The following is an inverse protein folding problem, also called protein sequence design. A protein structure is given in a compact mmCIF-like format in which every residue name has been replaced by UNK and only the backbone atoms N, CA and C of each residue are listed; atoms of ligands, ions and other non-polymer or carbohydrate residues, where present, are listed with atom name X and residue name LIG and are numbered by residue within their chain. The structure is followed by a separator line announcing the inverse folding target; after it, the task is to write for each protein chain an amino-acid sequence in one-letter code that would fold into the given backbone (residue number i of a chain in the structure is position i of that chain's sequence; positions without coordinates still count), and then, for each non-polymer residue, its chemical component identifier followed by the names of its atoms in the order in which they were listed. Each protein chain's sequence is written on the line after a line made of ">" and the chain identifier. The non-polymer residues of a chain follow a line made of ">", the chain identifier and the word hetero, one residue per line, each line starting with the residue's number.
data_IF_581827007206
#
_entry.id   IF_581827007206
#
_cell.length_a   1.000
_cell.length_b   1.000
_cell.length_c   1.000
_cell.angle_alpha   90.00
_cell.angle_beta   90.00
_cell.angle_gamma   90.00
#
_symmetry.space_group_name_H-M   'P 1'
#
loop_
_entity.id
_entity.type
_entity.pdbx_description
1 polymer ?
#
# COMPACT_ATOMS: atom_id res chain seq x y z
N UNK A 1 -43.84 -9.68 55.62
CA UNK A 1 -43.40 -10.36 54.48
C UNK A 1 -43.53 -9.59 53.21
N UNK A 2 -42.15 -9.26 53.15
CA UNK A 2 -41.65 -8.38 51.94
C UNK A 2 -41.14 -9.28 50.56
N UNK A 3 -42.12 -9.93 49.38
CA UNK A 3 -40.72 -10.37 48.52
C UNK A 3 -39.85 -9.67 47.43
N UNK A 4 -38.61 -9.38 48.04
CA UNK A 4 -37.57 -9.01 46.84
C UNK A 4 -37.76 -9.99 45.47
N UNK A 5 -37.92 -8.73 44.61
CA UNK A 5 -38.02 -9.29 43.17
C UNK A 5 -36.63 -9.01 42.73
N UNK A 6 -35.84 -10.05 42.34
CA UNK A 6 -34.19 -9.57 41.93
C UNK A 6 -34.61 -9.64 40.40
N UNK A 7 -34.36 -8.31 39.58
CA UNK A 7 -34.48 -8.68 37.95
C UNK A 7 -32.78 -8.96 37.41
N UNK A 8 -32.52 -9.74 36.92
CA UNK A 8 -31.26 -9.96 36.52
C UNK A 8 -31.38 -9.64 34.86
N UNK A 9 -30.93 -8.13 34.56
CA UNK A 9 -30.77 -7.86 33.42
C UNK A 9 -29.65 -8.39 33.04
N UNK A 10 -29.65 -10.01 32.12
CA UNK A 10 -28.36 -10.09 31.27
C UNK A 10 -28.07 -9.26 30.01
N UNK A 11 -27.09 -8.41 30.10
CA UNK A 11 -25.90 -7.86 29.48
C UNK A 11 -25.58 -8.82 28.44
N UNK A 12 -26.07 -9.01 26.85
CA UNK A 12 -26.00 -9.55 25.59
C UNK A 12 -24.81 -8.90 25.04
N UNK A 13 -23.77 -9.41 25.77
CA UNK A 13 -22.37 -8.44 24.48
C UNK A 13 -22.37 -9.36 23.45
N UNK A 14 -23.20 -8.47 22.45
CA UNK A 14 -23.19 -8.73 20.69
C UNK A 14 -21.48 -8.89 20.40
N UNK A 15 -20.82 -9.69 20.46
CA UNK A 15 -19.47 -9.79 19.65
C UNK A 15 -19.71 -10.02 18.31
N UNK A 16 -19.48 -8.67 17.71
CA UNK A 16 -19.54 -8.34 16.37
C UNK A 16 -17.96 -8.72 15.71
N UNK A 17 -17.98 -10.37 15.30
CA UNK A 17 -16.57 -10.98 14.88
C UNK A 17 -16.70 -10.51 13.50
N UNK A 18 -15.72 -9.28 13.73
CA UNK A 18 -15.39 -8.50 12.02
C UNK A 18 -14.55 -9.85 11.49
N UNK A 19 -15.11 -10.88 11.10
CA UNK A 19 -14.50 -11.95 9.88
C UNK A 19 -13.94 -11.15 8.34
N UNK A 20 -12.31 -10.83 9.05
CA UNK A 20 -11.74 -10.61 7.68
C UNK A 20 -11.64 -11.64 6.98
N UNK A 21 -12.44 -11.38 5.93
CA UNK A 21 -12.53 -12.58 4.78
C UNK A 21 -10.98 -12.20 4.23
N UNK A 22 -10.19 -12.72 4.53
CA UNK A 22 -9.04 -13.40 3.52
C UNK A 22 -9.61 -14.08 2.17
N UNK A 23 -9.90 -13.30 1.27
CA UNK A 23 -9.63 -13.12 0.15
C UNK A 23 -8.84 -13.85 -0.71
N UNK A 24 -8.89 -15.19 -1.39
CA UNK A 24 -7.89 -15.56 -2.17
C UNK A 24 -8.06 -15.12 -3.29
N UNK A 25 -6.40 -14.90 -3.84
CA UNK A 25 -6.99 -14.40 -5.50
C UNK A 25 -6.57 -15.86 -6.47
N UNK A 26 -6.64 -15.61 -7.35
CA UNK A 26 -7.08 -16.76 -8.55
C UNK A 26 -6.02 -17.08 -8.71
N UNK A 27 -5.65 -18.36 -9.17
CA UNK A 27 -4.64 -19.15 -9.59
C UNK A 27 -3.50 -18.51 -10.39
N UNK A 28 -4.19 -18.02 -11.55
CA UNK A 28 -3.10 -16.62 -11.96
C UNK A 28 -2.67 -15.85 -11.85
N UNK A 29 -3.09 -14.98 -10.57
CA UNK A 29 -2.57 -14.29 -10.13
C UNK A 29 -1.41 -14.66 -8.88
N UNK A 30 -1.77 -16.03 -8.79
CA UNK A 30 -0.75 -16.50 -7.82
C UNK A 30 0.42 -17.30 -8.14
N UNK A 31 0.11 -17.66 -9.11
CA UNK A 31 0.99 -17.78 -10.34
C UNK A 31 1.78 -16.31 -10.52
N UNK A 32 1.66 -15.89 -10.71
CA UNK A 32 2.48 -14.67 -11.36
C UNK A 32 3.23 -13.70 -10.33
N UNK A 33 2.05 -14.06 -9.02
CA UNK A 33 3.19 -13.21 -7.52
C UNK A 33 4.47 -14.23 -7.50
N UNK A 34 3.90 -15.70 -7.30
CA UNK A 34 5.50 -16.61 -7.18
C UNK A 34 6.14 -16.63 -8.33
N UNK A 35 6.17 -16.40 -9.49
CA UNK A 35 7.32 -15.95 -11.09
C UNK A 35 8.10 -14.88 -10.58
N UNK A 36 7.29 -13.70 -10.26
CA UNK A 36 7.95 -12.43 -10.01
C UNK A 36 8.30 -12.12 -8.92
N UNK A 37 8.04 -12.47 -7.65
CA UNK A 37 8.62 -12.63 -6.57
C UNK A 37 8.85 -14.52 -6.06
N UNK A 38 9.57 -15.23 -6.58
CA UNK A 38 10.26 -16.70 -5.94
C UNK A 38 10.71 -16.88 -4.28
N UNK A 39 11.36 -15.92 -4.17
CA UNK A 39 12.01 -15.56 -2.28
C UNK A 39 10.68 -14.97 -1.61
N UNK A 40 9.66 -14.89 -1.82
CA UNK A 40 8.54 -14.90 -0.89
C UNK A 40 7.33 -15.90 -0.90
N UNK A 41 7.47 -16.09 0.61
CA UNK A 41 6.88 -17.68 0.92
C UNK A 41 5.28 -17.11 1.06
N UNK A 42 5.26 -15.93 1.30
CA UNK A 42 3.67 -15.57 2.10
C UNK A 42 3.85 -14.24 1.69
N UNK A 43 2.20 -13.54 1.51
CA UNK A 43 1.57 -12.26 1.85
C UNK A 43 0.06 -12.04 2.04
N UNK A 44 0.31 -10.97 2.60
CA UNK A 44 -1.27 -10.72 2.65
C UNK A 44 -2.36 -10.32 1.28
N UNK A 45 -2.98 -10.80 1.15
CA UNK A 45 -4.10 -10.33 -0.34
C UNK A 45 -5.07 -9.58 0.41
N UNK A 46 -5.62 -8.59 -0.60
CA UNK A 46 -6.67 -7.96 -0.82
C UNK A 46 -6.81 -7.96 -2.06
N UNK A 47 -8.16 -7.74 -2.52
CA UNK A 47 -9.06 -7.21 -3.73
C UNK A 47 -9.41 -6.01 -3.74
N UNK A 48 -9.62 -5.17 -4.48
CA UNK A 48 -9.96 -3.79 -4.53
C UNK A 48 -10.00 -2.82 -5.75
N UNK A 49 -11.29 -2.32 -6.40
CA UNK A 49 -11.41 -1.82 -7.86
C UNK A 49 -10.50 -2.63 -8.77
N UNK A 50 -10.77 -3.79 -8.67
CA UNK A 50 -10.54 -4.77 -9.38
C UNK A 50 -8.83 -4.89 -9.76
N UNK A 51 -8.58 -5.10 -8.66
CA UNK A 51 -6.78 -5.28 -8.35
C UNK A 51 -6.47 -5.89 -7.39
N UNK A 52 -5.74 -7.39 -7.79
CA UNK A 52 -4.98 -7.74 -6.82
C UNK A 52 -4.34 -7.30 -5.99
N UNK A 53 -4.10 -7.18 -4.78
CA UNK A 53 -2.62 -6.10 -3.90
C UNK A 53 -2.16 -7.40 -2.96
N UNK A 54 -0.89 -7.74 -3.37
CA UNK A 54 -0.35 -8.54 -2.06
C UNK A 54 0.97 -8.13 -1.07
N UNK A 55 0.49 -7.34 0.09
CA UNK A 55 1.96 -7.03 0.93
C UNK A 55 2.69 -8.34 1.23
N UNK A 56 3.88 -8.32 1.27
CA UNK A 56 4.70 -9.08 1.62
C UNK A 56 5.97 -8.17 1.99
N UNK A 57 7.25 -9.01 2.60
CA UNK A 57 8.53 -8.63 3.07
C UNK A 57 9.29 -9.05 1.81
N UNK A 58 10.40 -8.50 0.79
CA UNK A 58 11.19 -8.62 -0.19
C UNK A 58 12.67 -8.34 0.27
N UNK A 59 13.47 -9.71 0.11
CA UNK A 59 14.64 -9.32 0.39
C UNK A 59 15.65 -8.48 -0.45
N UNK A 60 14.90 -8.24 -1.64
CA UNK A 60 15.76 -7.34 -2.74
C UNK A 60 15.32 -5.87 -2.43
N UNK A 61 14.48 -5.69 -1.11
CA UNK A 61 14.34 -4.39 -0.84
C UNK A 61 14.65 -4.06 0.48
N UNK A 62 15.75 -4.52 0.96
CA UNK A 62 16.23 -4.52 2.45
C UNK A 62 15.50 -5.54 3.66
N UNK A 63 14.87 -6.50 3.37
CA UNK A 63 13.78 -7.21 4.18
C UNK A 63 12.38 -6.12 4.59
N UNK A 64 12.32 -4.94 3.75
CA UNK A 64 11.31 -4.23 3.49
C UNK A 64 9.79 -4.89 3.42
N UNK A 65 8.61 -3.77 3.72
CA UNK A 65 6.89 -4.37 3.50
C UNK A 65 7.02 -3.84 1.84
N UNK A 66 6.47 -4.64 1.09
CA UNK A 66 6.68 -3.99 -0.66
C UNK A 66 5.18 -4.42 -0.99
N UNK A 67 4.39 -3.77 -2.20
CA UNK A 67 3.15 -4.08 -2.10
C UNK A 67 3.19 -4.58 -3.59
N UNK A 68 2.96 -5.21 -4.49
CA UNK A 68 2.96 -5.98 -5.82
C UNK A 68 1.08 -5.66 -5.89
N UNK A 69 1.05 -5.51 -6.98
CA UNK A 69 -0.28 -5.10 -8.01
C UNK A 69 -0.13 -5.91 -9.17
N UNK A 70 -1.49 -6.65 -9.03
CA UNK A 70 -1.80 -7.52 -10.26
C UNK A 70 -3.18 -7.31 -10.78
N UNK A 71 -3.63 -7.39 -11.59
CA UNK A 71 -5.34 -7.33 -12.36
C UNK A 71 -5.90 -8.77 -12.28
N UNK A 72 -7.67 -8.80 -12.56
CA UNK A 72 -8.22 -10.26 -12.22
C UNK A 72 -6.95 -11.16 -13.30
N UNK A 73 -6.77 -10.90 -14.12
CA UNK A 73 -5.95 -11.77 -15.11
C UNK A 73 -4.50 -12.37 -14.63
N UNK A 74 -3.90 -11.96 -13.76
CA UNK A 74 -2.69 -11.89 -13.31
C UNK A 74 -2.07 -11.14 -13.99
N UNK A 75 -1.84 -10.70 -14.39
CA UNK A 75 -0.80 -9.59 -15.02
C UNK A 75 -0.69 -8.60 -14.20
N UNK A 76 1.00 -8.52 -13.94
CA UNK A 76 1.60 -7.91 -13.06
C UNK A 76 1.16 -5.77 -13.33
N UNK A 77 0.44 -5.24 -12.35
CA UNK A 77 0.59 -4.02 -13.01
C UNK A 77 1.72 -2.92 -12.39
N UNK A 78 1.97 -3.07 -10.63
CA UNK A 78 3.36 -2.02 -10.33
C UNK A 78 3.60 -2.69 -9.18
N UNK A 79 4.65 -2.30 -8.50
CA UNK A 79 5.15 -2.44 -7.19
C UNK A 79 5.42 -1.60 -6.44
N UNK A 80 4.45 -1.21 -5.29
CA UNK A 80 5.35 -0.56 -4.22
C UNK A 80 6.00 -0.59 -3.24
N UNK A 81 7.14 0.18 -3.26
CA UNK A 81 8.22 0.20 -2.20
C UNK A 81 8.02 1.43 -1.65
N UNK A 82 7.94 1.30 -0.16
CA UNK A 82 8.50 2.67 0.84
C UNK A 82 10.05 2.47 0.47
N UNK A 83 10.46 4.01 0.49
CA UNK A 83 11.76 4.23 0.83
C UNK A 83 12.06 5.29 1.70
N UNK A 84 13.32 5.17 2.64
CA UNK A 84 13.71 6.01 3.46
C UNK A 84 14.06 7.26 2.70
N UNK A 85 13.96 8.50 2.91
CA UNK A 85 14.25 9.63 2.33
C UNK A 85 15.76 9.50 1.54
N UNK A 86 16.80 9.09 2.23
CA UNK A 86 17.97 9.39 1.74
C UNK A 86 18.25 8.00 0.72
N UNK A 87 17.52 6.98 0.60
CA UNK A 87 17.40 6.26 -0.48
C UNK A 87 16.65 6.77 -1.63
N UNK A 88 16.35 7.72 -1.89
CA UNK A 88 15.41 8.68 -2.79
C UNK A 88 16.21 9.45 -3.75
N UNK A 89 16.23 9.23 -4.68
CA UNK A 89 17.48 10.43 -5.73
C UNK A 89 17.39 12.07 -5.36
N UNK A 90 18.40 12.27 -5.32
CA UNK A 90 18.75 13.74 -4.83
C UNK A 90 17.85 14.96 -5.79
N UNK A 91 17.53 14.62 -7.14
CA UNK A 91 16.72 15.75 -7.39
C UNK A 91 15.29 15.73 -7.13
N UNK A 92 14.70 14.08 -6.69
CA UNK A 92 13.39 14.68 -5.95
C UNK A 92 13.23 14.93 -4.94
N UNK A 93 14.29 14.92 -3.92
CA UNK A 93 14.24 15.29 -2.53
C UNK A 93 14.26 16.70 -2.77
N UNK A 94 15.84 17.87 -3.24
CA UNK A 94 15.55 18.80 -3.47
C UNK A 94 14.27 19.08 -4.13
N UNK A 95 13.91 18.79 -4.95
CA UNK A 95 12.54 18.95 -5.64
C UNK A 95 11.42 19.58 -4.26
N UNK A 96 10.86 18.25 -3.41
CA UNK A 96 10.28 18.41 -2.20
C UNK A 96 10.79 19.72 -1.64
N UNK A 97 12.01 19.96 -1.19
CA UNK A 97 12.54 20.62 -0.15
C UNK A 97 12.37 22.37 -0.83
N UNK A 98 12.42 22.49 -1.98
CA UNK A 98 12.21 23.93 -2.74
C UNK A 98 11.04 24.40 -3.22
N UNK A 99 10.00 22.99 -3.39
CA UNK A 99 8.58 23.50 -4.17
C UNK A 99 7.59 23.46 -2.73
N UNK A 100 7.94 22.59 -1.95
CA UNK A 100 7.26 22.00 -0.96
C UNK A 100 7.65 22.65 0.41
N UNK A 101 8.50 23.42 0.75
CA UNK A 101 8.94 23.73 2.20
C UNK A 101 7.82 24.05 3.10
N UNK A 102 6.36 24.28 2.82
CA UNK A 102 5.26 24.62 3.62
C UNK A 102 4.70 23.36 4.67
N UNK A 103 5.23 22.12 4.19
CA UNK A 103 4.88 20.32 4.10
C UNK A 103 6.08 20.21 5.13
N UNK A 104 5.89 19.45 6.73
CA UNK A 104 6.53 19.33 8.14
C UNK A 104 6.48 18.14 7.67
N UNK A 105 6.11 16.86 6.72
CA UNK A 105 6.19 15.45 6.62
C UNK A 105 6.20 15.00 5.40
N UNK A 106 7.33 14.21 4.68
CA UNK A 106 7.14 13.62 3.32
C UNK A 106 7.40 12.36 3.34
N UNK A 107 6.51 11.09 2.84
CA UNK A 107 6.91 9.97 3.27
C UNK A 107 7.14 9.45 1.59
N UNK A 108 8.13 8.74 1.12
CA UNK A 108 8.18 8.83 -0.12
C UNK A 108 8.01 7.38 -0.04
N UNK A 109 7.21 6.72 -1.54
CA UNK A 109 7.21 5.74 -2.12
C UNK A 109 7.47 5.19 -3.60
N UNK A 110 8.30 4.61 -4.25
CA UNK A 110 8.74 4.17 -5.18
C UNK A 110 7.91 3.01 -6.10
N UNK A 111 7.17 3.64 -7.02
CA UNK A 111 6.26 2.81 -8.00
C UNK A 111 6.86 2.17 -9.26
N UNK A 112 7.57 0.97 -9.04
CA UNK A 112 7.90 0.39 -10.07
C UNK A 112 6.81 -0.11 -10.90
N UNK A 113 6.38 0.14 -12.27
CA UNK A 113 5.78 -0.41 -13.06
C UNK A 113 5.87 -1.39 -14.07
N UNK A 114 5.31 -2.36 -14.47
CA UNK A 114 5.02 -3.55 -15.63
C UNK A 114 6.30 -2.84 -16.62
N UNK A 115 6.06 -1.61 -17.35
CA UNK A 115 6.47 -1.29 -18.43
C UNK A 115 8.30 -1.14 -18.11
N UNK A 116 8.53 -1.21 -16.97
CA UNK A 116 10.36 -1.09 -16.30
C UNK A 116 10.67 0.69 -16.34
N UNK A 117 9.64 1.17 -15.75
CA UNK A 117 9.25 3.06 -15.64
C UNK A 117 9.10 2.69 -14.01
N UNK A 118 10.10 3.84 -13.24
CA UNK A 118 9.88 3.94 -11.96
C UNK A 118 9.24 5.71 -11.97
N UNK A 119 8.33 5.64 -10.76
CA UNK A 119 8.13 6.86 -10.34
C UNK A 119 7.93 7.02 -8.90
N UNK A 120 8.24 8.16 -8.32
CA UNK A 120 8.41 8.35 -6.95
C UNK A 120 6.80 9.25 -6.64
N UNK A 121 6.18 8.08 -5.67
CA UNK A 121 5.12 9.25 -5.09
C UNK A 121 5.15 9.95 -4.02
N UNK A 122 5.09 10.89 -3.34
CA UNK A 122 5.62 11.65 -2.16
C UNK A 122 4.60 11.89 -1.71
N UNK A 123 3.99 11.80 -0.78
CA UNK A 123 2.78 11.86 0.27
C UNK A 123 3.56 13.09 1.17
N UNK A 124 2.79 14.29 1.39
CA UNK A 124 3.31 15.39 2.14
C UNK A 124 2.28 15.85 2.99
N UNK A 125 2.71 16.06 4.05
CA UNK A 125 1.43 16.50 4.94
C UNK A 125 2.30 17.34 6.02
N UNK A 126 0.93 18.51 6.57
CA UNK A 126 1.17 19.10 7.82
C UNK A 126 0.01 19.22 8.41
N UNK A 127 -0.16 20.13 9.55
CA UNK A 127 -1.23 20.38 9.99
C UNK A 127 -2.35 20.73 10.11
N UNK A 128 -2.71 20.82 8.53
CA UNK A 128 -3.89 21.52 7.60
C UNK A 128 -3.81 21.14 6.19
N UNK A 129 -2.86 20.34 5.68
CA UNK A 129 -2.91 19.85 4.38
C UNK A 129 -2.30 18.52 4.11
N UNK A 130 -2.92 17.83 3.17
CA UNK A 130 -2.36 16.74 2.69
C UNK A 130 -2.38 16.87 0.87
N UNK A 131 -1.14 16.87 0.97
CA UNK A 131 -0.48 16.26 -0.49
C UNK A 131 -0.62 15.09 -1.52
N UNK A 132 -0.56 14.63 -2.80
CA UNK A 132 0.65 13.15 -2.43
C UNK A 132 0.58 13.47 -4.60
N UNK A 133 2.20 14.41 -4.67
CA UNK A 133 2.77 14.46 -6.02
C UNK A 133 3.64 13.38 -6.32
N UNK A 134 3.73 12.83 -7.77
CA UNK A 134 4.63 12.09 -8.35
C UNK A 134 5.30 13.02 -8.90
N UNK A 135 6.72 11.98 -9.22
CA UNK A 135 7.81 12.85 -9.62
C UNK A 135 8.42 11.65 -10.26
N UNK A 136 9.61 11.72 -11.56
CA UNK A 136 10.32 10.94 -12.37
C UNK A 136 11.78 11.22 -11.43
N UNK A 137 12.66 10.48 -11.60
CA UNK A 137 14.02 10.17 -10.86
C UNK A 137 14.75 11.53 -11.02
N UNK A 138 14.19 12.22 -12.25
CA UNK A 138 14.90 13.91 -12.07
C UNK A 138 13.94 14.95 -11.48
N UNK A 139 13.06 14.61 -10.77
CA UNK A 139 12.34 15.11 -10.21
C UNK A 139 11.32 16.04 -10.88
N UNK A 140 10.91 16.06 -12.06
CA UNK A 140 10.23 16.32 -12.49
C UNK A 140 8.26 15.69 -12.28
N UNK A 141 7.62 16.76 -12.09
CA UNK A 141 6.29 15.78 -12.05
C UNK A 141 5.52 15.23 -13.19
N UNK A 142 5.07 14.50 -12.66
CA UNK A 142 4.67 13.75 -13.22
C UNK A 142 3.03 12.99 -12.84
N UNK A 143 2.22 12.35 -13.96
CA UNK A 143 1.33 11.71 -13.92
C UNK A 143 1.59 9.93 -13.74
N UNK A 144 1.26 9.68 -12.36
CA UNK A 144 0.94 8.37 -12.17
C UNK A 144 -0.79 7.90 -11.92
N UNK A 145 -0.97 6.63 -12.62
CA UNK A 145 -2.51 6.12 -13.57
C UNK A 145 -1.82 4.98 -12.97
N UNK A 146 -2.96 4.27 -11.52
CA UNK A 146 -2.82 3.01 -11.71
C UNK A 146 -3.47 2.25 -12.14
N UNK A 147 -2.91 1.00 -12.83
CA UNK A 147 -3.25 0.37 -14.13
C UNK A 147 -4.30 -0.46 -13.46
N UNK A 148 -5.50 0.07 -13.25
CA UNK A 148 -6.81 -0.88 -12.79
C UNK A 148 -7.37 -1.14 -14.15
N UNK A 149 -7.01 -2.65 -14.90
CA UNK A 149 -7.63 -3.04 -16.07
C UNK A 149 -7.48 -4.43 -16.25
#
# INVERSE_FOLDING_TARGET
>A
MKKFLLTITGLFCILIAFSQSHQRPPAAVQKSFQNDYPQSKSGQWSHSNGSWNVSFTDKDHNNGEVTAHFNDNGDHTDTHVPYDRNDVPAPVTDKVKSNYSGYSKADFTRIDQAGGNSVYQVNLKNKNAHKTVYMDERGNETKYKASHR
#
